data_IF_939479963212
#
_entry.id   IF_939479963212
#
_cell.length_a   1.000
_cell.length_b   1.000
_cell.length_c   1.000
_cell.angle_alpha   90.00
_cell.angle_beta   90.00
_cell.angle_gamma   90.00
#
_symmetry.space_group_name_H-M   'P 1'
#
loop_
_entity.id
_entity.type
_entity.pdbx_description
1 polymer ?
#
# COMPACT_ATOMS: atom_id res chain seq x y z
N UNK A 1 -22.17 -15.81 6.32
CA UNK A 1 -21.26 -16.79 6.18
C UNK A 1 -20.02 -15.83 5.45
N UNK A 2 -18.84 -16.31 5.46
CA UNK A 2 -17.83 -15.57 5.21
C UNK A 2 -17.36 -16.09 3.97
N UNK A 3 -17.87 -16.03 2.40
CA UNK A 3 -17.15 -16.68 1.40
C UNK A 3 -15.76 -16.39 0.83
N UNK A 4 -14.89 -17.37 0.15
CA UNK A 4 -14.34 -17.73 0.31
C UNK A 4 -13.58 -16.57 -0.81
N UNK A 5 -12.42 -16.47 -0.77
CA UNK A 5 -11.78 -15.19 -1.80
C UNK A 5 -10.89 -15.94 -2.63
N UNK A 6 -10.89 -15.51 -3.98
CA UNK A 6 -9.36 -15.52 -5.20
C UNK A 6 -8.15 -15.96 -3.76
N UNK A 7 -8.16 -16.86 -4.64
CA UNK A 7 -6.37 -17.75 -4.02
C UNK A 7 -5.16 -16.55 -4.86
N UNK A 8 -5.38 -15.58 -4.57
CA UNK A 8 -4.41 -14.40 -5.15
C UNK A 8 -2.96 -14.72 -3.83
N UNK A 9 -2.04 -15.14 -4.67
CA UNK A 9 -1.05 -15.56 -3.47
C UNK A 9 0.34 -14.89 -3.89
N UNK A 10 1.24 -14.35 -2.98
CA UNK A 10 2.71 -14.18 -2.97
C UNK A 10 2.87 -12.97 -4.08
N UNK A 11 1.59 -11.69 -3.47
CA UNK A 11 1.71 -10.41 -3.67
C UNK A 11 2.03 -9.11 -3.25
N UNK A 12 2.18 -8.08 -4.46
CA UNK A 12 2.51 -6.75 -3.24
C UNK A 12 1.36 -6.44 -3.03
N UNK A 13 0.89 -5.99 -1.87
CA UNK A 13 -0.42 -4.85 -1.43
C UNK A 13 -0.23 -3.77 -1.14
N UNK A 14 -0.75 -2.81 -1.82
CA UNK A 14 -0.76 -1.54 -0.88
C UNK A 14 -2.32 -2.07 -0.58
N UNK A 15 -2.53 -1.64 0.99
CA UNK A 15 -3.67 -1.50 2.13
C UNK A 15 -3.71 0.17 2.55
N UNK A 16 -5.12 0.36 1.63
CA UNK A 16 -5.53 2.01 2.14
C UNK A 16 -6.28 1.74 3.55
N UNK A 17 -6.45 2.65 4.54
CA UNK A 17 -7.78 2.80 5.16
C UNK A 17 -7.68 3.49 5.76
N UNK A 18 -9.13 4.28 6.02
CA UNK A 18 -9.53 5.79 6.51
C UNK A 18 -10.37 5.82 7.71
N UNK A 19 -9.49 7.27 8.45
CA UNK A 19 -10.45 7.36 9.65
C UNK A 19 -12.09 7.80 8.96
N UNK A 20 -12.80 7.14 10.54
CA UNK A 20 -14.13 7.74 10.14
C UNK A 20 -14.68 9.02 9.59
N UNK A 21 -15.67 9.20 8.59
CA UNK A 21 -16.01 10.71 8.24
C UNK A 21 -14.45 11.63 7.38
N UNK A 22 -13.61 10.64 7.26
CA UNK A 22 -12.12 11.46 7.05
C UNK A 22 -12.14 12.44 8.13
N UNK A 23 -12.07 12.58 9.44
CA UNK A 23 -11.90 13.28 10.58
C UNK A 23 -10.49 12.80 10.69
N UNK A 24 -9.56 13.63 10.87
CA UNK A 24 -8.42 14.20 11.56
C UNK A 24 -7.99 13.25 12.86
N UNK A 25 -8.05 11.99 12.85
CA UNK A 25 -8.10 11.05 13.98
C UNK A 25 -6.54 10.87 14.57
N UNK A 26 -5.96 10.93 13.19
CA UNK A 26 -4.27 10.60 13.67
C UNK A 26 -3.41 12.07 13.53
N UNK A 27 -4.76 13.33 13.90
CA UNK A 27 -3.53 14.66 13.86
C UNK A 27 -2.44 14.88 14.96
N UNK A 28 -2.41 14.19 15.71
CA UNK A 28 -1.40 14.18 16.95
C UNK A 28 -0.55 13.06 16.45
N UNK A 29 0.91 13.28 16.72
CA UNK A 29 1.84 12.36 16.74
C UNK A 29 2.16 11.23 17.78
N UNK A 30 1.22 11.54 18.92
CA UNK A 30 1.35 10.58 19.68
C UNK A 30 0.05 9.40 19.45
N UNK A 31 -0.70 9.78 18.58
CA UNK A 31 -1.97 9.43 18.18
C UNK A 31 -1.22 8.02 17.18
N UNK A 32 -0.21 8.51 16.21
CA UNK A 32 0.49 7.87 14.74
C UNK A 32 1.61 6.83 15.60
N UNK A 33 2.53 7.62 16.93
CA UNK A 33 2.96 6.72 17.10
C UNK A 33 2.52 5.38 18.30
N UNK A 34 1.04 5.78 18.42
CA UNK A 34 0.37 4.23 19.20
C UNK A 34 0.38 3.41 17.98
N UNK A 35 0.06 4.20 16.36
CA UNK A 35 -0.65 3.25 15.52
C UNK A 35 0.69 2.37 15.19
N UNK A 36 1.99 3.02 15.09
CA UNK A 36 3.33 2.94 14.81
C UNK A 36 3.89 1.43 15.45
N UNK A 37 3.24 1.64 17.18
CA UNK A 37 3.45 0.64 17.87
C UNK A 37 2.60 -0.88 17.44
N UNK A 38 1.67 -0.60 17.55
CA UNK A 38 0.74 -1.66 17.12
C UNK A 38 0.84 -2.27 15.47
N UNK A 39 2.11 -1.42 14.59
CA UNK A 39 1.84 -2.46 13.58
C UNK A 39 3.48 -2.80 13.81
N UNK A 40 4.57 -2.31 14.70
CA UNK A 40 5.66 -3.46 14.41
C UNK A 40 5.02 -5.04 15.37
N UNK A 41 3.60 -4.49 16.30
CA UNK A 41 3.65 -5.63 16.90
C UNK A 41 2.71 -6.77 16.05
N UNK A 42 2.13 -5.78 14.68
CA UNK A 42 1.66 -6.93 13.89
C UNK A 42 2.38 -7.17 13.21
N UNK A 43 3.93 -7.02 12.59
CA UNK A 43 4.70 -7.46 12.09
C UNK A 43 5.51 -8.89 12.72
N UNK A 44 5.90 -8.57 13.98
CA UNK A 44 5.92 -9.48 14.60
C UNK A 44 5.02 -10.74 14.58
N UNK A 45 3.83 -10.46 15.00
CA UNK A 45 2.54 -11.19 15.08
C UNK A 45 2.15 -12.21 13.88
N UNK A 46 2.36 -11.87 12.99
CA UNK A 46 1.82 -12.05 11.53
C UNK A 46 3.24 -11.97 10.54
N UNK A 47 4.01 -12.45 11.00
CA UNK A 47 5.31 -12.77 10.88
C UNK A 47 5.05 -13.23 9.10
N UNK A 48 4.33 -13.88 8.53
CA UNK A 48 4.10 -14.32 7.14
C UNK A 48 4.24 -13.06 6.38
N UNK A 49 3.44 -11.59 6.77
CA UNK A 49 3.15 -10.91 6.17
C UNK A 49 4.76 -9.94 6.04
N UNK A 50 5.03 -9.45 5.03
CA UNK A 50 6.51 -8.46 5.01
C UNK A 50 5.25 -7.41 4.44
N UNK A 51 6.19 -6.25 6.24
CA UNK A 51 5.83 -4.85 5.43
C UNK A 51 7.09 -4.35 4.58
N UNK A 52 6.68 -3.78 3.76
CA UNK A 52 7.47 -3.44 2.67
C UNK A 52 7.78 -2.09 2.73
N UNK A 53 6.64 -0.73 2.89
CA UNK A 53 6.64 0.18 3.53
C UNK A 53 5.35 0.51 4.00
N UNK A 54 5.14 1.77 4.93
CA UNK A 54 4.25 2.42 4.97
C UNK A 54 4.05 4.35 5.28
N UNK A 55 2.80 4.73 5.68
CA UNK A 55 2.98 6.12 5.44
C UNK A 55 1.81 6.04 6.32
N UNK A 56 1.52 6.52 7.13
CA UNK A 56 0.43 7.36 8.69
C UNK A 56 0.42 8.49 8.61
N UNK A 57 -0.94 8.83 7.61
CA UNK A 57 -1.62 10.44 7.47
C UNK A 57 -1.65 11.21 8.94
N UNK A 58 -2.70 12.37 8.20
CA UNK A 58 -4.05 12.67 9.78
C UNK A 58 -5.08 11.97 9.74
N UNK A 59 -5.45 11.35 8.63
CA UNK A 59 -7.17 10.88 8.57
C UNK A 59 -6.71 9.47 7.85
N UNK A 60 -6.10 8.99 7.40
CA UNK A 60 -5.91 7.26 6.73
C UNK A 60 -4.45 7.10 6.99
N UNK A 61 -3.95 6.00 6.63
CA UNK A 61 -2.94 5.02 6.37
C UNK A 61 -2.52 4.10 5.53
N UNK A 62 -1.53 4.44 4.80
CA UNK A 62 -0.61 3.54 3.54
C UNK A 62 0.02 2.26 4.48
N UNK A 63 -0.11 1.38 4.01
CA UNK A 63 0.72 0.19 4.13
C UNK A 63 0.79 -0.56 2.84
N UNK A 64 2.01 -1.28 2.36
CA UNK A 64 3.13 -1.65 1.56
C UNK A 64 3.44 -3.30 2.58
N UNK A 65 2.70 -3.92 1.51
CA UNK A 65 3.09 -5.39 2.10
C UNK A 65 3.52 -6.42 1.20
N UNK A 66 4.52 -7.38 1.17
CA UNK A 66 3.96 -8.63 0.11
C UNK A 66 3.10 -9.55 1.55
N UNK A 67 2.36 -10.43 0.58
CA UNK A 67 1.06 -11.01 1.00
C UNK A 67 0.91 -12.25 0.51
N UNK A 68 1.63 -13.96 1.26
CA UNK A 68 1.87 -14.89 0.59
C UNK A 68 0.21 -15.16 0.81
N UNK A 69 -0.77 -15.05 1.52
CA UNK A 69 -2.10 -15.22 1.07
C UNK A 69 -3.28 -13.91 1.80
N UNK A 70 -4.30 -13.45 0.88
CA UNK A 70 -4.92 -12.96 1.28
C UNK A 70 -6.26 -13.10 2.28
N UNK A 71 -5.81 -13.75 3.50
CA UNK A 71 -6.40 -14.82 4.09
C UNK A 71 -5.51 -14.14 5.50
N UNK A 72 -4.50 -14.37 5.41
CA UNK A 72 -3.56 -13.76 6.51
C UNK A 72 -3.13 -12.17 6.79
N UNK A 73 -3.50 -11.53 5.11
CA UNK A 73 -4.02 -9.86 5.16
C UNK A 73 -4.96 -9.56 5.68
N UNK A 74 -6.17 -10.31 5.76
CA UNK A 74 -7.59 -10.34 6.55
C UNK A 74 -7.40 -10.41 7.88
N UNK A 75 -6.60 -10.87 8.29
CA UNK A 75 -6.47 -12.12 9.92
C UNK A 75 -5.85 -10.68 10.39
N UNK A 76 -4.41 -10.14 10.38
CA UNK A 76 -3.61 -8.85 10.80
C UNK A 76 -4.38 -7.75 10.54
N UNK A 77 -5.12 -7.43 9.34
CA UNK A 77 -5.90 -6.15 9.52
C UNK A 77 -7.35 -6.05 10.61
N UNK A 78 -7.54 -7.35 10.76
CA UNK A 78 -8.69 -7.55 11.77
C UNK A 78 -8.43 -7.10 12.92
N UNK A 79 -7.33 -7.86 13.28
CA UNK A 79 -6.91 -7.74 14.54
C UNK A 79 -6.10 -6.14 14.80
N UNK A 80 -5.52 -5.49 13.70
CA UNK A 80 -4.74 -4.45 13.67
C UNK A 80 -5.73 -3.20 14.07
N UNK A 81 -6.66 -3.36 12.85
CA UNK A 81 -8.14 -2.43 13.40
C UNK A 81 -8.71 -2.41 14.27
N UNK A 82 -9.11 -3.62 15.14
CA UNK A 82 -10.02 -3.80 16.21
C UNK A 82 -9.18 -3.01 17.54
N UNK A 83 -7.80 -3.66 17.52
CA UNK A 83 -7.38 -3.88 18.64
C UNK A 83 -6.61 -1.83 18.91
N UNK A 84 -6.41 -1.29 17.60
CA UNK A 84 -5.91 0.35 17.63
C UNK A 84 -6.99 0.99 18.02
N UNK A 85 -8.24 0.84 17.50
CA UNK A 85 -9.22 1.55 17.42
C UNK A 85 -10.12 1.37 18.89
N UNK A 86 -10.21 0.48 19.30
CA UNK A 86 -10.23 0.24 20.72
C UNK A 86 -9.39 0.88 21.67
N UNK A 87 -8.26 0.51 21.92
CA UNK A 87 -7.36 1.80 22.42
C UNK A 87 -7.64 2.85 22.44
N UNK A 88 -7.60 3.79 21.13
CA UNK A 88 -7.85 4.54 20.90
C UNK A 88 -9.01 5.66 21.66
N UNK A 89 -10.22 5.26 21.42
CA UNK A 89 -11.73 5.52 22.36
C UNK A 89 -11.21 5.29 23.40
N UNK A 90 -10.68 4.17 24.33
CA UNK A 90 -10.46 3.90 25.74
C UNK A 90 -9.65 5.60 26.15
N UNK A 91 -9.05 5.05 25.36
CA UNK A 91 -7.49 6.60 25.94
C UNK A 91 -8.52 8.06 25.67
N UNK A 92 -9.05 8.16 24.76
CA UNK A 92 -9.69 9.51 24.35
C UNK A 92 -11.29 9.75 24.95
N UNK A 93 -11.44 8.64 25.21
CA UNK A 93 -12.95 8.38 26.21
C UNK A 93 -14.01 8.74 25.15
N UNK A 94 -14.12 8.26 23.99
CA UNK A 94 -14.73 8.47 22.24
C UNK A 94 -15.72 7.17 22.19
N UNK A 95 -16.90 7.26 21.94
CA UNK A 95 -17.80 6.48 21.71
C UNK A 95 -17.78 6.45 19.88
N UNK A 96 -18.18 5.15 19.43
CA UNK A 96 -18.74 4.77 18.01
C UNK A 96 -17.12 4.58 17.24
N UNK A 97 -17.14 4.34 15.70
CA UNK A 97 -16.26 4.13 15.04
C UNK A 97 -15.17 4.60 14.41
N UNK A 98 -13.56 3.88 14.89
CA UNK A 98 -12.65 4.93 14.72
C UNK A 98 -12.26 4.84 13.05
N UNK A 99 -12.55 3.58 12.22
CA UNK A 99 -12.33 3.90 10.82
C UNK A 99 -13.72 3.73 9.80
N UNK A 100 -14.18 4.03 8.48
CA UNK A 100 -14.70 4.18 7.95
C UNK A 100 -15.45 2.87 7.24
N UNK A 101 -14.79 1.91 7.75
CA UNK A 101 -14.98 0.53 7.58
C UNK A 101 -14.23 -0.46 7.01
N UNK A 102 -14.27 -1.06 6.24
CA UNK A 102 -12.99 -2.09 6.10
C UNK A 102 -11.80 -1.56 4.89
N UNK A 103 -10.76 -1.99 5.06
CA UNK A 103 -9.24 -1.83 4.43
C UNK A 103 -9.74 -2.22 2.89
N UNK A 104 -9.03 -1.11 2.30
CA UNK A 104 -8.58 -1.04 0.54
C UNK A 104 -7.64 -1.62 0.20
N UNK A 105 -8.03 -3.04 -0.28
CA UNK A 105 -6.36 -3.60 -0.96
C UNK A 105 -6.39 -3.65 -2.45
N UNK A 106 -5.25 -3.12 -2.77
CA UNK A 106 -4.87 -2.79 -4.09
C UNK A 106 -3.76 -3.46 -4.26
N UNK A 107 -3.70 -4.76 -5.57
CA UNK A 107 -2.80 -5.84 -5.55
C UNK A 107 -1.76 -5.07 -6.67
N UNK A 108 -0.61 -4.81 -6.54
CA UNK A 108 0.86 -4.13 -7.43
C UNK A 108 1.50 -5.20 -7.46
N UNK A 109 1.75 -5.24 -8.80
CA UNK A 109 2.90 -5.83 -9.71
C UNK A 109 3.99 -6.00 -8.76
N UNK A 110 5.48 -6.70 -8.66
CA UNK A 110 6.23 -6.35 -8.19
C UNK A 110 7.22 -5.68 -9.22
N UNK A 111 8.51 -5.07 -9.01
CA UNK A 111 9.40 -4.78 -10.15
C UNK A 111 9.08 -3.34 -10.13
N UNK A 112 8.90 -2.63 -11.05
CA UNK A 112 8.88 -1.10 -11.64
C UNK A 112 7.46 -0.35 -10.90
N UNK A 113 6.50 -1.23 -11.04
CA UNK A 113 4.96 -1.08 -10.22
C UNK A 113 4.85 -0.89 -8.80
N UNK A 114 5.72 -1.54 -8.60
CA UNK A 114 6.27 -2.00 -6.55
C UNK A 114 7.07 -0.14 -6.45
N UNK A 115 7.94 -0.09 -7.52
CA UNK A 115 8.48 1.39 -7.36
C UNK A 115 8.15 2.40 -7.39
N UNK A 116 7.19 2.45 -7.90
CA UNK A 116 6.02 3.83 -8.42
C UNK A 116 5.08 3.81 -7.08
N UNK A 117 4.45 2.75 -6.96
CA UNK A 117 3.82 2.99 -6.26
C UNK A 117 4.58 2.82 -4.36
N UNK A 118 5.53 2.39 -4.01
CA UNK A 118 6.32 2.80 -3.07
C UNK A 118 6.57 4.32 -2.86
N UNK A 119 7.15 5.01 -3.96
CA UNK A 119 7.58 6.19 -3.94
C UNK A 119 5.87 7.16 -3.96
N UNK A 120 4.89 6.70 -4.43
CA UNK A 120 3.57 7.27 -4.37
C UNK A 120 3.38 7.47 -2.62
N UNK A 121 3.40 5.98 -2.01
CA UNK A 121 3.42 6.44 -0.41
C UNK A 121 4.20 7.52 0.16
N UNK A 122 5.33 7.08 -0.22
CA UNK A 122 6.71 8.10 1.05
C UNK A 122 6.37 9.60 0.38
N UNK A 123 6.05 10.21 -1.06
CA UNK A 123 5.81 11.53 -1.54
C UNK A 123 4.02 12.24 -0.77
N UNK A 124 3.71 11.26 -0.02
CA UNK A 124 1.91 11.47 0.69
C UNK A 124 2.17 13.12 0.67
N UNK A 125 3.20 13.04 2.32
CA UNK A 125 3.07 14.21 3.18
C UNK A 125 3.60 15.42 2.48
N UNK A 126 4.21 15.02 1.43
CA UNK A 126 4.49 16.34 0.80
C UNK A 126 3.78 17.08 -0.23
N UNK A 127 3.10 16.17 -0.99
CA UNK A 127 1.70 16.26 -2.07
C UNK A 127 0.63 17.04 -0.70
N UNK A 128 0.55 16.61 0.20
CA UNK A 128 0.09 17.47 1.10
C UNK A 128 0.30 18.50 2.09
N UNK A 129 1.33 19.45 1.53
CA UNK A 129 1.91 20.29 2.31
C UNK A 129 2.31 20.18 3.55
N UNK A 130 2.82 18.92 4.30
CA UNK A 130 2.75 18.43 5.78
C UNK A 130 4.17 18.87 5.90
N UNK A 131 5.27 18.23 4.48
CA UNK A 131 6.91 18.35 4.67
C UNK A 131 7.61 18.57 3.50
N UNK A 132 8.56 19.28 3.34
CA UNK A 132 9.01 19.25 1.93
C UNK A 132 9.81 18.34 1.84
N UNK A 133 10.45 17.01 2.44
CA UNK A 133 10.70 15.80 2.18
C UNK A 133 10.12 14.69 2.65
N UNK A 134 10.12 13.60 2.16
CA UNK A 134 9.62 12.23 2.64
C UNK A 134 10.69 12.30 3.84
N UNK A 135 11.62 12.30 4.14
CA UNK A 135 12.48 12.22 5.49
C UNK A 135 12.63 12.79 6.25
N UNK A 136 11.23 13.98 6.11
CA UNK A 136 10.95 14.91 7.33
C UNK A 136 9.58 14.10 8.12
N UNK A 137 9.09 13.64 7.57
CA UNK A 137 8.03 12.91 8.09
C UNK A 137 8.07 11.10 8.90
N UNK A 138 8.45 11.12 10.13
CA UNK A 138 8.96 10.72 11.02
C UNK A 138 7.62 9.09 11.62
N UNK A 139 6.66 9.21 10.71
CA UNK A 139 5.67 8.24 10.41
C UNK A 139 5.41 7.68 9.28
N UNK A 140 6.53 7.60 8.48
CA UNK A 140 6.37 6.98 7.16
C UNK A 140 7.84 5.94 7.15
N UNK A 141 7.93 5.13 6.01
CA UNK A 141 8.98 4.23 6.43
C UNK A 141 10.22 4.84 5.37
N UNK A 142 10.21 6.00 4.96
CA UNK A 142 11.25 6.53 3.80
C UNK A 142 12.66 6.57 5.12
N UNK A 143 12.44 6.71 6.50
CA UNK A 143 13.88 6.87 7.93
C UNK A 143 14.07 5.64 7.77
N UNK A 144 12.98 4.63 7.54
CA UNK A 144 13.36 3.11 8.15
C UNK A 144 14.04 2.13 7.32
N UNK A 145 13.76 2.59 6.07
CA UNK A 145 13.90 1.73 4.82
C UNK A 145 15.55 2.43 4.85
N UNK A 146 16.05 4.03 4.46
CA UNK A 146 17.63 3.81 4.75
C UNK A 146 18.39 4.35 5.55
N UNK A 147 18.10 3.10 6.34
CA UNK A 147 18.99 2.58 7.64
C UNK A 147 19.12 3.47 8.96
N UNK A 148 18.28 4.68 9.03
CA UNK A 148 18.45 5.67 9.91
C UNK A 148 17.98 4.96 11.37
N UNK A 149 17.14 4.13 11.31
CA UNK A 149 16.51 3.21 12.44
C UNK A 149 16.67 1.50 12.50
N UNK A 150 18.10 1.60 13.29
CA UNK A 150 18.59 -0.10 13.46
C UNK A 150 17.92 -0.93 14.36
N UNK A 151 16.79 -0.60 15.08
CA UNK A 151 16.09 -1.24 16.19
C UNK A 151 14.79 -1.16 16.10
N UNK A 152 14.10 -2.18 16.32
CA UNK A 152 12.27 -2.28 16.15
C UNK A 152 11.79 -1.82 14.53
N UNK A 153 12.44 -2.25 13.72
CA UNK A 153 11.84 -2.00 12.26
C UNK A 153 10.92 -2.92 11.78
N UNK A 154 9.60 -2.50 10.98
CA UNK A 154 8.47 -2.89 10.79
C UNK A 154 8.73 -3.21 9.30
N UNK A 155 9.77 -2.45 8.49
CA UNK A 155 9.52 -2.81 7.12
C UNK A 155 10.66 -4.19 6.77
N UNK A 156 10.52 -4.94 6.37
CA UNK A 156 11.58 -5.91 5.85
C UNK A 156 12.28 -5.79 4.99
N UNK A 157 13.22 -4.93 4.51
CA UNK A 157 14.11 -4.58 3.26
C UNK A 157 14.71 -5.15 2.49
N UNK A 158 15.05 -6.69 3.30
CA UNK A 158 15.56 -8.00 1.69
C UNK A 158 14.35 -8.01 1.51
N UNK A 159 13.34 -7.91 1.85
CA UNK A 159 12.02 -8.54 1.40
C UNK A 159 11.24 -7.47 -0.08
N UNK A 160 11.36 -5.87 0.42
CA UNK A 160 11.39 -5.12 -0.63
C UNK A 160 11.80 -5.16 -1.62
N UNK A 161 13.59 -5.57 -1.44
CA UNK A 161 14.40 -5.66 -2.89
C UNK A 161 14.55 -6.78 -3.39
N UNK A 162 14.35 -8.19 -3.07
CA UNK A 162 13.32 -8.89 -3.20
C UNK A 162 12.04 -8.30 -4.71
N UNK A 163 11.45 -7.85 -4.22
CA UNK A 163 10.13 -7.48 -4.72
C UNK A 163 10.26 -6.23 -5.74
N UNK A 164 11.64 -5.97 -5.84
CA UNK A 164 11.96 -4.54 -6.63
C UNK A 164 12.74 -5.03 -7.76
N UNK A 165 13.42 -6.46 -7.98
CA UNK A 165 14.23 -7.13 -8.80
C UNK A 165 15.62 -6.69 -8.07
N UNK A 166 16.04 -6.54 -6.92
CA UNK A 166 17.29 -6.15 -6.47
C UNK A 166 17.91 -6.92 -5.00
N UNK A 167 17.49 -7.63 -5.28
CA UNK A 167 17.79 -8.52 -3.90
C UNK A 167 19.07 -8.50 -3.04
N UNK A 168 20.26 -8.18 -3.85
CA UNK A 168 21.75 -7.94 -3.87
C UNK A 168 22.03 -6.73 -3.68
N UNK A 169 21.21 -5.40 -3.93
CA UNK A 169 21.92 -4.19 -4.39
C UNK A 169 21.56 -3.14 -3.16
N UNK A 170 22.01 -3.60 -1.27
CA UNK A 170 21.52 -3.45 -0.36
C UNK A 170 21.84 -1.71 -0.26
N UNK A 171 23.11 -1.61 -0.95
CA UNK A 171 23.86 -0.35 -0.76
C UNK A 171 23.92 0.20 -2.07
N UNK A 172 22.97 0.25 -2.72
CA UNK A 172 22.74 0.47 -4.45
C UNK A 172 21.30 0.80 -4.31
N UNK A 173 20.48 1.10 -3.72
CA UNK A 173 19.24 0.96 -2.78
C UNK A 173 19.25 2.25 -2.49
N UNK A 174 19.93 2.95 -1.34
CA UNK A 174 20.09 3.82 -0.71
C UNK A 174 20.09 4.88 -1.51
N UNK A 175 21.09 5.00 -2.40
CA UNK A 175 21.93 5.96 -3.15
C UNK A 175 20.21 6.16 -4.52
N UNK A 176 19.40 5.22 -4.98
CA UNK A 176 18.63 5.27 -5.88
C UNK A 176 17.72 5.70 -5.47
N UNK A 177 17.45 5.64 -4.13
CA UNK A 177 15.96 5.96 -3.47
C UNK A 177 16.39 7.35 -2.99
N UNK A 178 17.36 7.44 -2.37
CA UNK A 178 17.70 9.23 -1.79
C UNK A 178 17.57 10.01 -2.85
N UNK A 179 17.93 9.55 -4.23
CA UNK A 179 18.27 10.05 -5.76
C UNK A 179 16.95 10.41 -5.75
N UNK A 180 15.87 9.30 -6.22
CA UNK A 180 14.46 9.57 -6.80
C UNK A 180 13.67 10.49 -6.16
N UNK A 181 13.88 10.23 -4.38
CA UNK A 181 12.87 11.11 -3.83
C UNK A 181 13.35 12.19 -3.76
N UNK A 182 14.71 12.82 -3.78
CA UNK A 182 15.34 14.02 -4.43
C UNK A 182 14.24 15.30 -5.76
N UNK A 183 14.74 13.82 -6.64
CA UNK A 183 13.96 14.25 -8.16
C UNK A 183 12.41 14.17 -7.91
N UNK A 184 11.85 13.89 -7.14
CA UNK A 184 10.44 14.07 -6.88
C UNK A 184 10.02 15.11 -6.64
N UNK A 185 10.44 15.34 -5.61
CA UNK A 185 10.65 16.74 -4.77
C UNK A 185 10.79 17.85 -5.46
N UNK A 186 11.83 17.64 -6.21
CA UNK A 186 11.99 19.20 -7.22
C UNK A 186 11.17 19.21 -8.22
N UNK A 187 10.40 18.11 -9.56
CA UNK A 187 9.61 18.04 -9.72
C UNK A 187 7.86 18.33 -9.79
N UNK A 188 7.66 17.74 -7.97
CA UNK A 188 6.96 18.05 -7.48
C UNK A 188 6.40 19.70 -7.11
N UNK A 189 7.19 20.83 -7.12
CA UNK A 189 7.05 21.56 -7.29
C UNK A 189 6.88 22.40 -8.41
N UNK A 190 6.45 22.10 -9.31
CA UNK A 190 6.55 22.41 -11.22
C UNK A 190 5.26 22.02 -11.43
N UNK A 191 4.59 20.56 -11.22
CA UNK A 191 3.38 20.42 -11.73
C UNK A 191 2.80 19.28 -11.07
N UNK A 192 1.99 19.18 -9.44
CA UNK A 192 1.59 18.18 -8.57
C UNK A 192 0.10 17.44 -9.36
N UNK A 193 0.57 16.19 -9.61
CA UNK A 193 -1.06 15.45 -9.85
C UNK A 193 -1.23 14.19 -9.12
N UNK A 194 -1.69 13.87 -8.89
CA UNK A 194 -2.65 12.46 -7.96
C UNK A 194 -2.59 11.40 -8.50
N UNK A 195 -2.06 10.57 -8.67
CA UNK A 195 -2.94 9.44 -9.30
C UNK A 195 -3.36 8.25 -8.50
N UNK A 196 -4.77 8.19 -8.12
CA UNK A 196 -5.86 7.40 -7.44
C UNK A 196 -5.52 6.45 -7.67
N UNK A 197 -5.75 5.79 -8.60
CA UNK A 197 -5.56 4.52 -8.85
C UNK A 197 -4.32 3.33 -7.93
N UNK A 198 -3.52 4.18 -7.27
CA UNK A 198 -2.64 3.22 -6.48
C UNK A 198 -3.64 3.23 -5.07
N UNK A 199 -4.35 3.69 -4.78
CA UNK A 199 -5.79 3.65 -3.63
C UNK A 199 -6.65 3.50 -3.79
N UNK A 200 -7.41 2.96 -5.09
CA UNK A 200 -8.70 2.61 -5.90
C UNK A 200 -8.85 1.38 -6.53
N UNK A 201 -7.62 0.94 -7.13
CA UNK A 201 -8.11 0.12 -8.21
C UNK A 201 -8.07 -1.15 -7.51
N UNK A 202 -8.07 -2.56 -7.67
CA UNK A 202 -8.47 -3.61 -7.29
C UNK A 202 -7.29 -4.41 -7.78
N UNK A 203 -6.48 -4.01 -8.71
CA UNK A 203 -5.05 -4.31 -9.19
C UNK A 203 -4.37 -3.28 -9.97
N UNK A 204 -2.92 -3.52 -9.99
CA UNK A 204 -2.20 -2.01 -11.19
C UNK A 204 -0.99 -3.15 -11.63
N UNK A 205 -0.97 -3.20 -12.88
CA UNK A 205 0.68 -3.49 -13.19
C UNK A 205 0.33 -3.98 -14.81
N UNK A 206 1.09 -4.69 -15.54
CA UNK A 206 1.01 -4.81 -16.76
C UNK A 206 0.06 -5.85 -17.59
N UNK A 207 -0.07 -5.76 -18.33
CA UNK A 207 -1.56 -6.58 -19.43
C UNK A 207 -1.56 -7.95 -18.81
N UNK A 208 -0.47 -8.58 -19.03
CA UNK A 208 -0.11 -10.05 -18.72
C UNK A 208 -0.26 -10.96 -17.24
N UNK A 209 0.10 -9.81 -16.14
CA UNK A 209 0.39 -9.97 -15.12
C UNK A 209 -0.91 -9.43 -14.86
N UNK A 210 -1.74 -8.15 -15.01
CA UNK A 210 -3.35 -8.44 -14.53
C UNK A 210 -3.97 -9.26 -14.80
N UNK A 211 -4.06 -10.06 -16.18
CA UNK A 211 -4.72 -11.24 -16.82
C UNK A 211 -4.24 -12.17 -16.14
N UNK A 212 -2.98 -12.86 -15.66
CA UNK A 212 -2.98 -13.68 -14.67
C UNK A 212 -3.50 -14.38 -13.48
N UNK A 213 -3.91 -12.67 -12.96
CA UNK A 213 -4.86 -12.41 -11.76
C UNK A 213 -6.36 -13.43 -11.59
N UNK A 214 -6.44 -13.49 -13.26
CA UNK A 214 -8.00 -13.95 -13.65
C UNK A 214 -7.73 -15.67 -13.30
N UNK A 215 -6.47 -15.94 -13.68
CA UNK A 215 -6.32 -17.56 -14.22
C UNK A 215 -6.69 -18.16 -15.16
N UNK A 216 -7.27 -18.91 -15.04
CA UNK A 216 -8.33 -19.51 -15.81
C UNK A 216 -10.07 -19.77 -15.82
N UNK A 217 -9.99 -18.73 -14.80
CA UNK A 217 -11.51 -18.53 -14.68
C UNK A 217 -12.17 -17.40 -14.99
N UNK A 218 -11.49 -16.46 -15.68
CA UNK A 218 -11.82 -15.52 -15.93
C UNK A 218 -11.20 -14.63 -16.63
N UNK A 219 -10.95 -14.26 -18.22
CA UNK A 219 -10.52 -13.07 -19.01
C UNK A 219 -10.50 -11.56 -18.08
N UNK A 220 -9.42 -11.15 -17.66
CA UNK A 220 -9.38 -9.56 -17.78
C UNK A 220 -8.87 -8.82 -18.60
N UNK A 221 -8.55 -9.12 -19.39
CA UNK A 221 -7.96 -8.23 -20.18
C UNK A 221 -9.15 -6.57 -21.38
N UNK A 222 -10.45 -7.47 -21.28
CA UNK A 222 -11.83 -5.94 -21.41
C UNK A 222 -11.98 -5.47 -21.18
N UNK A 223 -11.52 -5.62 -19.13
CA UNK A 223 -11.56 -4.79 -18.14
C UNK A 223 -9.93 -3.58 -17.30
N UNK A 224 -8.73 -3.81 -18.04
CA UNK A 224 -7.83 -3.09 -18.42
C UNK A 224 -8.22 -1.88 -18.54
N UNK A 225 -8.10 -0.76 -17.55
CA UNK A 225 -7.69 0.57 -18.38
C UNK A 225 -6.74 1.33 -18.18
N UNK A 226 -6.08 2.15 -19.09
CA UNK A 226 -5.07 2.85 -18.29
C UNK A 226 -4.71 3.47 -16.99
N UNK A 227 -3.86 3.63 -16.52
CA UNK A 227 -4.13 4.30 -15.34
C UNK A 227 -3.92 5.74 -14.97
N UNK A 228 -2.87 6.29 -16.75
CA UNK A 228 -2.73 7.85 -16.75
C UNK A 228 -3.46 8.23 -18.19
N UNK A 229 -4.49 8.81 -18.15
CA UNK A 229 -5.28 9.85 -19.71
C UNK A 229 -3.97 10.73 -20.25
N UNK A 230 -3.52 10.96 -19.15
CA UNK A 230 -3.10 13.24 -19.97
C UNK A 230 -1.53 12.91 -19.55
N UNK A 231 -0.25 12.78 -19.88
CA UNK A 231 0.78 12.90 -19.54
C UNK A 231 1.54 12.46 -21.19
N UNK A 232 3.02 13.52 -21.36
CA UNK A 232 3.65 13.33 -22.50
C UNK A 232 4.04 11.79 -23.08
N UNK A 233 3.37 11.17 -24.01
CA UNK A 233 3.31 9.63 -24.61
C UNK A 233 5.65 9.92 -24.79
N UNK A 234 6.19 9.59 -23.62
CA UNK A 234 7.33 9.08 -23.76
C UNK A 234 7.25 7.97 -24.54
N UNK A 235 7.04 7.43 -25.88
CA UNK A 235 7.35 6.40 -26.66
C UNK A 235 7.62 5.40 -26.06
N UNK A 236 8.65 5.19 -25.08
CA UNK A 236 9.07 3.82 -23.97
C UNK A 236 8.73 3.96 -22.80
N UNK A 237 7.55 4.44 -22.45
CA UNK A 237 7.68 4.40 -21.08
C UNK A 237 6.05 3.73 -20.84
N UNK A 238 6.58 2.26 -19.84
CA UNK A 238 5.61 1.09 -20.01
C UNK A 238 4.25 1.79 -19.33
N UNK A 239 3.23 1.21 -19.95
CA UNK A 239 1.69 1.78 -20.26
C UNK A 239 1.49 1.10 -18.47
N UNK A 240 1.18 1.90 -17.90
CA UNK A 240 0.75 1.22 -16.48
C UNK A 240 -0.68 0.84 -16.76
N UNK A 241 -0.98 -0.27 -16.21
CA UNK A 241 -2.62 -0.55 -16.34
C UNK A 241 -3.32 -0.81 -14.68
N UNK A 242 -4.43 -0.90 -14.83
CA UNK A 242 -5.36 -0.77 -13.45
C UNK A 242 -6.62 -2.24 -14.36
N UNK A 243 -6.80 -2.74 -13.05
CA UNK A 243 -8.20 -3.54 -13.22
C UNK A 243 -8.95 -2.70 -11.89
N UNK A 244 -10.30 -1.74 -12.02
CA UNK A 244 -10.88 -1.72 -11.15
C UNK A 244 -11.64 -2.06 -10.06
N UNK A 245 -12.30 -1.51 -9.17
CA UNK A 245 -12.47 -2.29 -7.56
C UNK A 245 -13.85 -2.82 -8.18
N UNK A 246 -15.15 -2.72 -9.62
CA UNK A 246 -16.23 -3.34 -9.75
C UNK A 246 -15.55 -4.61 -9.91
N UNK A 247 -14.72 -4.98 -10.83
CA UNK A 247 -13.73 -6.55 -11.11
C UNK A 247 -13.79 -7.38 -9.59
N UNK A 248 -13.88 -7.15 -8.66
CA UNK A 248 -13.45 -7.80 -7.75
C UNK A 248 -14.37 -8.43 -7.66
N UNK A 249 -15.74 -8.11 -7.70
CA UNK A 249 -17.01 -8.61 -7.24
C UNK A 249 -17.15 -9.40 -8.05
N UNK A 250 -16.80 -9.56 -9.90
CA UNK A 250 -17.25 -10.24 -10.89
C UNK A 250 -16.19 -11.90 -10.83
N UNK A 251 -14.75 -11.50 -10.68
CA UNK A 251 -14.21 -12.57 -10.49
C UNK A 251 -13.87 -13.27 -9.21
N UNK A 252 -14.61 -13.00 -7.98
CA UNK A 252 -15.53 -13.40 -6.97
C UNK A 252 -16.75 -14.18 -7.28
N UNK A 253 -17.81 -13.79 -7.99
CA UNK A 253 -18.90 -14.72 -8.35
C UNK A 253 -18.06 -15.75 -9.14
N UNK A 254 -17.30 -15.44 -10.47
CA UNK A 254 -16.99 -16.83 -11.43
C UNK A 254 -16.73 -17.74 -10.55
N UNK A 255 -15.75 -17.20 -9.30
CA UNK A 255 -14.55 -18.53 -8.73
C UNK A 255 -16.14 -19.51 -8.11
N UNK A 256 -16.87 -18.62 -7.57
CA UNK A 256 -18.17 -19.72 -6.59
C UNK A 256 -19.17 -20.50 -7.89
N UNK A 257 -18.68 -20.13 -8.83
CA UNK A 257 -19.66 -20.87 -9.92
C UNK A 257 -18.70 -22.18 -10.11
N UNK A 258 -17.66 -22.26 -10.56
CA UNK A 258 -17.03 -23.56 -10.63
C UNK A 258 -16.63 -24.33 -9.87
N UNK A 259 -17.24 -24.11 -8.67
CA UNK A 259 -17.95 -25.24 -7.36
C UNK A 259 -18.73 -25.83 -7.42
N UNK A 260 -19.41 -25.66 -7.85
CA UNK A 260 -21.13 -26.21 -8.40
C UNK A 260 -20.69 -26.90 -9.83
#
# INVERSE_FOLDING_TARGET
>A
MRLPRPQIRDCCVHVTQRCQQREFLLKFAVDRQQYQRRLLQASRKFWRLRFLDYAITSNHVHLLLWVPRMSDLSEMMHWLQGSFARDYNIRKRREGAFWRGRFHPTLIQSGSHLSRCLFYLDMNMVRAGVVDHPFDWPHGGAQELCGARHRNRICDRARLLWCLGMPEQDEAFDDWYRATLGQLCDQWTTAPRREPYWSSAFAVGEAEWLNSIGGDIEDLTPYMEAAIKDGPETENAPKVLRLPQRIFLRLWKALNRKRH
#
